data_IF_068690691414
#
_entry.id   IF_068690691414
#
_cell.length_a   1.000
_cell.length_b   1.000
_cell.length_c   1.000
_cell.angle_alpha   90.00
_cell.angle_beta   90.00
_cell.angle_gamma   90.00
#
_symmetry.space_group_name_H-M   'P 1'
#
loop_
_entity.id
_entity.type
_entity.pdbx_description
1 polymer ?
#
# COMPACT_ATOMS: atom_id res chain seq x y z
N UNK A 1 -5.65 26.53 -22.44
CA UNK A 1 -5.80 24.86 -22.29
C UNK A 1 -4.24 24.74 -21.46
N UNK A 2 -3.28 25.43 -21.22
CA UNK A 2 -2.05 24.80 -20.44
C UNK A 2 -2.56 24.84 -18.89
N UNK A 3 -3.41 26.10 -18.52
CA UNK A 3 -3.52 25.72 -17.04
C UNK A 3 -4.01 24.75 -16.46
N UNK A 4 -4.64 23.80 -17.67
CA UNK A 4 -5.67 22.94 -16.89
C UNK A 4 -4.88 21.29 -16.80
N UNK A 5 -3.60 21.34 -17.62
CA UNK A 5 -2.59 20.26 -17.56
C UNK A 5 -1.66 20.51 -16.73
N UNK A 6 -1.34 21.43 -15.92
CA UNK A 6 -0.58 21.88 -15.07
C UNK A 6 -1.48 21.28 -13.64
N UNK A 7 -2.71 21.51 -13.68
CA UNK A 7 -3.60 21.13 -12.39
C UNK A 7 -3.57 19.55 -12.47
N UNK A 8 -3.70 18.79 -13.61
CA UNK A 8 -3.98 17.48 -13.63
C UNK A 8 -2.38 16.36 -13.31
N UNK A 9 -1.20 17.31 -13.24
CA UNK A 9 -0.12 16.07 -12.81
C UNK A 9 0.37 16.57 -11.42
N UNK A 10 -0.28 17.45 -10.86
CA UNK A 10 -0.09 18.10 -9.49
C UNK A 10 -1.14 17.21 -8.32
N UNK A 11 -2.48 16.58 -9.09
CA UNK A 11 -2.98 16.08 -8.40
C UNK A 11 -2.68 14.13 -8.26
N UNK A 12 -2.04 14.16 -8.72
CA UNK A 12 -0.98 12.82 -8.79
C UNK A 12 -0.51 11.66 -7.22
N UNK A 13 0.23 12.53 -6.61
CA UNK A 13 0.90 11.41 -5.42
C UNK A 13 0.00 11.69 -4.31
N UNK A 14 -1.34 10.59 -4.34
CA UNK A 14 -1.80 10.06 -3.42
C UNK A 14 -1.17 10.31 -2.05
N UNK A 15 -1.68 10.60 -1.14
CA UNK A 15 -1.23 10.89 0.12
C UNK A 15 -0.70 8.98 0.66
N UNK A 16 0.11 8.58 1.47
CA UNK A 16 0.82 7.53 1.92
C UNK A 16 -0.43 6.77 2.17
N UNK A 17 -1.48 7.19 2.91
CA UNK A 17 -2.36 6.24 3.62
C UNK A 17 -3.70 5.61 2.16
N UNK A 18 -3.43 6.30 1.20
CA UNK A 18 -4.60 5.82 0.41
C UNK A 18 -3.82 5.50 -0.92
N UNK A 19 -2.66 5.02 -0.93
CA UNK A 19 -2.04 4.17 -1.40
C UNK A 19 -2.27 2.78 -1.20
N UNK A 20 -2.08 1.80 -2.36
CA UNK A 20 -3.31 0.64 -2.07
C UNK A 20 -2.15 -0.44 -1.44
N UNK A 21 -1.18 -0.49 -1.36
CA UNK A 21 0.15 -1.00 -0.51
C UNK A 21 0.11 -0.47 1.15
N UNK A 22 -0.38 0.85 1.21
CA UNK A 22 -0.19 0.97 2.64
C UNK A 22 -1.52 0.18 3.64
N UNK A 23 -3.01 0.50 2.80
CA UNK A 23 -4.06 -0.47 2.97
C UNK A 23 -4.36 -1.22 3.23
N UNK A 24 -3.67 -2.17 2.45
CA UNK A 24 -3.27 -3.55 2.42
C UNK A 24 -2.55 -4.19 3.15
N UNK A 25 -1.16 -3.64 3.75
CA UNK A 25 -0.01 -4.32 4.88
C UNK A 25 -1.05 -3.42 5.86
N UNK A 26 -1.36 -2.26 6.07
CA UNK A 26 -1.83 -2.18 7.33
C UNK A 26 -3.38 -2.94 7.75
N UNK A 27 -4.31 -3.41 6.51
CA UNK A 27 -5.09 -4.13 7.58
C UNK A 27 -4.55 -5.55 7.59
N UNK A 28 -3.67 -5.70 6.76
CA UNK A 28 -3.67 -7.56 7.22
C UNK A 28 -2.31 -7.46 8.74
N UNK A 29 -1.57 -6.71 9.09
CA UNK A 29 -1.13 -6.34 10.02
C UNK A 29 -2.60 -6.02 10.98
N UNK A 30 -3.37 -5.12 10.90
CA UNK A 30 -4.15 -4.98 12.28
C UNK A 30 -5.16 -6.07 12.48
N UNK A 31 -5.74 -6.81 11.49
CA UNK A 31 -6.50 -8.28 11.63
C UNK A 31 -5.25 -9.65 12.13
N UNK A 32 -3.94 -9.38 11.93
CA UNK A 32 -3.00 -10.15 12.43
C UNK A 32 -2.89 -9.97 13.92
N UNK A 33 -3.20 -8.62 14.11
CA UNK A 33 -2.50 -8.16 15.50
C UNK A 33 -4.14 -8.74 16.77
N UNK A 34 -5.11 -8.19 15.92
CA UNK A 34 -6.26 -8.57 16.31
C UNK A 34 -6.44 -9.97 17.29
N UNK A 35 -6.31 -10.70 15.72
CA UNK A 35 -6.08 -12.63 15.93
C UNK A 35 -5.57 -12.73 17.23
N UNK A 36 -3.76 -12.66 17.48
CA UNK A 36 -3.12 -12.74 17.92
C UNK A 36 -3.84 -12.29 19.45
N UNK A 37 -3.80 -11.25 19.44
CA UNK A 37 -4.58 -10.15 20.65
C UNK A 37 -5.64 -11.18 21.74
N UNK A 38 -6.39 -11.72 20.88
CA UNK A 38 -7.68 -12.36 21.29
C UNK A 38 -7.26 -13.41 21.72
N UNK A 39 -6.51 -14.61 20.94
CA UNK A 39 -6.05 -15.68 20.83
C UNK A 39 -5.17 -16.04 22.45
N UNK A 40 -4.49 -15.11 22.71
CA UNK A 40 -3.65 -14.87 23.63
C UNK A 40 -4.45 -14.53 25.15
N UNK A 41 -5.65 -13.70 24.95
CA UNK A 41 -6.51 -13.17 25.89
C UNK A 41 -7.09 -14.49 26.50
N UNK A 42 -7.78 -14.88 25.37
CA UNK A 42 -9.00 -16.41 25.37
C UNK A 42 -8.22 -17.50 26.13
N UNK A 43 -6.88 -17.66 25.34
CA UNK A 43 -6.05 -18.67 26.52
C UNK A 43 -5.21 -18.58 27.49
N UNK A 44 -5.23 -16.89 27.93
CA UNK A 44 -4.94 -16.54 29.17
C UNK A 44 -5.86 -16.75 30.40
N UNK A 45 -7.52 -16.70 30.35
CA UNK A 45 -8.42 -16.60 30.64
C UNK A 45 -8.69 -18.52 31.07
N UNK A 46 -8.67 -18.96 29.84
CA UNK A 46 -9.08 -20.34 29.95
C UNK A 46 -7.96 -21.30 30.95
N UNK A 47 -6.42 -20.65 30.74
CA UNK A 47 -5.87 -21.20 32.13
C UNK A 47 -5.90 -21.07 33.64
N UNK A 48 -5.85 -19.44 33.35
CA UNK A 48 -6.34 -19.37 34.61
C UNK A 48 -8.03 -20.04 35.68
N UNK A 49 -8.86 -20.13 34.66
CA UNK A 49 -10.16 -20.66 34.96
C UNK A 49 -9.69 -22.24 35.23
N UNK A 50 -8.94 -22.93 34.25
CA UNK A 50 -8.51 -24.19 34.28
C UNK A 50 -7.57 -24.92 35.86
N UNK A 51 -6.40 -23.51 36.18
CA UNK A 51 -6.02 -23.52 37.13
C UNK A 51 -6.42 -23.43 38.67
N UNK A 52 -7.60 -22.24 38.40
CA UNK A 52 -8.54 -22.21 39.79
C UNK A 52 -9.42 -23.41 39.67
N UNK A 53 -10.16 -23.84 38.75
CA UNK A 53 -10.98 -25.42 39.54
C UNK A 53 -10.32 -26.28 39.90
N UNK A 54 -8.87 -26.22 38.73
CA UNK A 54 -7.83 -28.01 39.56
C UNK A 54 -7.91 -27.58 41.02
N UNK A 55 -7.00 -26.33 41.58
CA UNK A 55 -6.90 -26.03 42.62
C UNK A 55 -7.69 -26.43 43.83
N UNK A 56 -8.86 -25.64 43.44
CA UNK A 56 -10.19 -25.45 43.92
C UNK A 56 -10.90 -26.73 44.64
N UNK A 57 -10.74 -27.60 43.24
CA UNK A 57 -11.46 -29.08 43.39
C UNK A 57 -10.60 -29.87 44.61
N UNK A 58 -8.85 -29.86 44.39
CA UNK A 58 -8.27 -30.26 45.10
C UNK A 58 -8.38 -30.09 46.52
N UNK A 59 -8.23 -28.70 47.14
CA UNK A 59 -8.67 -28.39 48.24
C UNK A 59 -10.07 -28.69 48.87
N UNK A 60 -11.06 -28.41 48.54
CA UNK A 60 -12.18 -29.15 48.37
C UNK A 60 -12.45 -30.51 49.17
N UNK A 61 -11.41 -31.25 48.22
CA UNK A 61 -11.38 -32.81 48.28
C UNK A 61 -10.54 -33.00 49.85
N UNK A 62 -9.66 -32.05 50.17
CA UNK A 62 -9.05 -32.47 51.11
C UNK A 62 -9.69 -31.89 52.31
N UNK A 63 -10.61 -30.90 52.62
CA UNK A 63 -11.53 -30.16 53.34
C UNK A 63 -12.18 -30.97 53.91
N UNK A 64 -12.94 -31.86 52.84
CA UNK A 64 -14.57 -32.86 52.65
C UNK A 64 -13.65 -33.83 53.71
N UNK A 65 -12.87 -34.61 53.14
CA UNK A 65 -12.19 -35.63 53.85
C UNK A 65 -11.47 -35.65 54.97
N UNK A 66 -10.89 -34.22 55.41
CA UNK A 66 -10.33 -34.08 56.27
C UNK A 66 -11.42 -33.59 57.68
N UNK A 67 -12.56 -32.99 57.34
CA UNK A 67 -13.62 -33.09 58.20
C UNK A 67 -14.36 -33.37 58.53
N UNK A 68 -14.56 -35.08 57.90
CA UNK A 68 -14.67 -36.28 58.82
C UNK A 68 -13.87 -36.95 59.27
N UNK A 69 -12.59 -36.76 59.64
CA UNK A 69 -11.37 -37.00 60.33
C UNK A 69 -11.28 -36.25 61.93
N UNK A 70 -12.55 -35.29 61.92
CA UNK A 70 -12.13 -34.18 63.16
C UNK A 70 -13.46 -35.05 63.93
N UNK A 71 -12.95 -35.59 65.17
CA UNK A 71 -14.00 -36.31 66.38
C UNK A 71 -14.90 -34.99 66.59
N UNK A 72 -16.57 -34.63 66.43
CA UNK A 72 -17.28 -33.94 67.01
C UNK A 72 -17.35 -33.86 68.36
N UNK A 73 -16.98 -34.79 69.18
CA UNK A 73 -17.17 -34.60 70.69
C UNK A 73 -15.92 -34.01 71.14
N UNK A 74 -15.00 -34.11 70.99
CA UNK A 74 -13.60 -33.87 71.44
C UNK A 74 -13.69 -32.38 71.00
N UNK A 75 -13.78 -32.09 70.09
CA UNK A 75 -14.03 -30.33 69.32
C UNK A 75 -14.79 -29.86 70.30
N UNK A 76 -15.90 -30.47 70.20
CA UNK A 76 -17.13 -29.69 71.11
C UNK A 76 -16.63 -29.37 72.76
N UNK A 77 -15.74 -30.43 72.96
CA UNK A 77 -14.95 -29.89 74.34
C UNK A 77 -13.93 -28.94 74.34
N UNK A 78 -13.39 -28.44 72.97
CA UNK A 78 -12.48 -27.77 72.93
C UNK A 78 -12.88 -25.95 72.92
N UNK A 79 -13.89 -26.29 72.21
CA UNK A 79 -15.40 -24.96 72.10
C UNK A 79 -15.56 -24.61 73.95
N UNK A 80 -16.28 -25.47 74.54
CA UNK A 80 -16.23 -25.49 75.90
C UNK A 80 -15.38 -24.76 77.06
N UNK A 81 -14.03 -25.31 76.55
CA UNK A 81 -13.13 -24.59 77.42
C UNK A 81 -12.03 -23.61 77.14
N UNK A 82 -11.99 -23.49 75.83
CA UNK A 82 -11.37 -22.20 75.40
C UNK A 82 -9.67 -22.53 75.67
N UNK A 83 -8.92 -23.74 75.68
CA UNK A 83 -7.95 -23.88 76.49
C UNK A 83 -6.85 -25.02 75.32
N UNK A 84 -6.01 -24.44 75.12
CA UNK A 84 -4.83 -25.18 74.14
C UNK A 84 -4.30 -26.64 75.04
N UNK A 85 -4.25 -26.55 76.72
CA UNK A 85 -3.32 -27.36 77.19
C UNK A 85 -5.17 -28.54 77.55
N UNK A 86 -5.78 -28.85 76.94
CA UNK A 86 -6.76 -30.34 77.39
C UNK A 86 -6.13 -30.86 76.00
N UNK A 87 -6.56 -32.69 76.82
CA UNK A 87 -6.42 -33.77 75.49
C UNK A 87 -7.20 -33.40 74.53
N UNK A 88 -8.25 -32.92 74.78
CA UNK A 88 -9.29 -32.68 73.22
C UNK A 88 -8.49 -32.22 72.19
N UNK A 89 -8.00 -30.67 72.62
CA UNK A 89 -7.25 -30.04 71.79
C UNK A 89 -5.84 -30.70 71.07
N UNK A 90 -5.17 -31.45 71.73
CA UNK A 90 -4.05 -32.07 71.37
C UNK A 90 -4.53 -33.07 70.45
N UNK A 91 -5.98 -34.04 70.38
CA UNK A 91 -6.02 -35.00 69.97
C UNK A 91 -6.32 -34.30 68.69
N UNK A 92 -7.72 -33.02 68.33
CA UNK A 92 -8.08 -32.91 67.68
C UNK A 92 -6.94 -31.94 66.67
N UNK A 93 -5.88 -31.62 66.85
CA UNK A 93 -4.64 -30.75 66.56
C UNK A 93 -3.58 -31.75 65.70
N UNK A 94 -4.03 -32.84 66.11
CA UNK A 94 -3.31 -34.22 66.10
C UNK A 94 -3.24 -34.31 64.65
N UNK A 95 -5.23 -35.12 64.24
CA UNK A 95 -5.90 -35.02 63.35
C UNK A 95 -5.88 -33.72 62.37
N UNK A 96 -5.29 -32.54 62.82
CA UNK A 96 -5.28 -31.83 61.36
C UNK A 96 -3.96 -31.83 60.85
N UNK A 97 -3.22 -31.89 61.68
CA UNK A 97 -1.54 -32.36 61.43
C UNK A 97 -1.42 -33.46 60.29
N UNK A 98 -1.77 -34.45 60.72
CA UNK A 98 -2.27 -35.66 60.14
C UNK A 98 -2.44 -35.13 58.50
N UNK A 99 -3.85 -34.32 58.78
CA UNK A 99 -4.43 -33.83 57.31
C UNK A 99 -3.41 -33.19 56.70
N UNK A 100 -2.63 -32.22 57.09
CA UNK A 100 -1.91 -31.12 56.49
C UNK A 100 -0.90 -32.26 55.83
N UNK A 101 -0.12 -32.94 56.88
CA UNK A 101 1.23 -33.95 56.16
C UNK A 101 0.96 -34.49 55.31
N UNK A 102 -0.18 -35.33 55.21
CA UNK A 102 -0.60 -36.56 54.43
C UNK A 102 -1.01 -35.99 52.86
N UNK A 103 -1.66 -34.89 52.77
CA UNK A 103 -1.66 -34.20 51.65
C UNK A 103 -0.72 -32.54 51.47
N UNK A 104 0.51 -32.44 51.91
CA UNK A 104 1.34 -31.71 51.80
C UNK A 104 1.40 -30.12 51.44
N UNK A 105 0.28 -30.17 52.52
CA UNK A 105 -0.30 -28.31 52.73
C UNK A 105 0.67 -27.92 53.37
N UNK A 106 1.11 -26.40 52.36
CA UNK A 106 2.70 -25.68 53.31
C UNK A 106 1.87 -25.26 54.71
N UNK A 107 0.61 -24.77 54.72
CA UNK A 107 -0.28 -23.52 55.31
C UNK A 107 -0.86 -24.13 56.16
N UNK A 108 -1.06 -23.90 57.26
CA UNK A 108 -1.60 -24.47 58.87
C UNK A 108 -3.62 -25.10 58.34
N UNK A 109 -3.79 -25.86 58.73
CA UNK A 109 -5.16 -25.80 58.25
C UNK A 109 -5.98 -25.92 60.63
N UNK A 110 -7.05 -24.84 59.94
CA UNK A 110 -7.54 -25.38 61.04
C UNK A 110 -9.33 -25.06 61.10
N UNK A 111 -9.99 -25.18 62.44
CA UNK A 111 -11.22 -24.71 62.82
C UNK A 111 -11.70 -23.70 62.92
N UNK A 112 -12.83 -23.33 62.33
CA UNK A 112 -13.54 -22.06 63.04
C UNK A 112 -15.10 -22.32 62.90
N UNK A 113 -15.83 -21.72 64.08
CA UNK A 113 -16.70 -21.62 64.47
C UNK A 113 -17.20 -20.36 64.92
N UNK A 114 -18.84 -19.64 65.14
CA UNK A 114 -19.08 -18.51 65.74
C UNK A 114 -18.78 -17.70 63.79
N UNK A 115 -19.36 -18.09 63.15
CA UNK A 115 -19.68 -17.23 62.02
C UNK A 115 -20.41 -15.90 61.91
N UNK A 116 -20.17 -14.51 61.72
CA UNK A 116 -21.18 -13.46 62.33
C UNK A 116 -20.13 -12.55 61.05
N UNK A 117 -21.33 -12.91 59.46
CA UNK A 117 -21.09 -11.88 58.57
C UNK A 117 -21.19 -10.23 58.66
N UNK A 118 -21.87 -10.31 59.52
CA UNK A 118 -22.02 -8.56 59.92
C UNK A 118 -20.59 -7.80 60.44
N UNK A 119 -20.35 -8.81 61.36
CA UNK A 119 -19.22 -7.81 61.82
C UNK A 119 -17.80 -8.80 61.03
N UNK A 120 -17.54 -9.39 59.96
CA UNK A 120 -17.33 -9.78 58.82
C UNK A 120 -15.75 -10.91 59.95
N UNK A 121 -16.74 -12.03 60.54
CA UNK A 121 -15.47 -12.29 61.88
C UNK A 121 -16.06 -13.67 62.05
N UNK A 122 -15.17 -14.55 62.67
CA UNK A 122 -15.35 -16.24 62.93
C UNK A 122 -14.49 -16.35 63.66
N UNK A 123 -14.23 -17.49 64.29
CA UNK A 123 -13.59 -18.09 65.89
C UNK A 123 -12.63 -18.96 65.45
N UNK A 124 -11.16 -18.87 65.97
CA UNK A 124 -10.44 -19.85 65.84
C UNK A 124 -10.97 -20.50 67.01
N UNK A 125 -11.18 -22.61 66.47
CA UNK A 125 -10.67 -23.63 67.90
C UNK A 125 -9.18 -24.11 67.67
N UNK A 126 -9.31 -24.55 66.54
CA UNK A 126 -8.27 -25.68 66.72
C UNK A 126 -7.33 -24.95 65.44
N UNK A 127 -5.65 -25.36 65.62
CA UNK A 127 -4.98 -25.13 64.19
C UNK A 127 -3.56 -26.62 64.54
N UNK A 128 -3.62 -27.06 63.22
CA UNK A 128 -2.94 -28.41 62.83
C UNK A 128 -1.41 -27.62 63.27
N UNK A 129 -0.74 -26.15 62.77
CA UNK A 129 1.06 -25.84 63.61
C UNK A 129 0.71 -24.23 64.25
N UNK A 130 1.21 -23.72 64.68
CA UNK A 130 1.37 -22.36 65.56
C UNK A 130 -0.32 -21.86 65.37
N UNK A 131 -0.10 -20.48 65.81
CA UNK A 131 -1.01 -19.93 65.15
C UNK A 131 -2.41 -19.73 66.43
N UNK A 132 -3.38 -19.06 66.00
CA UNK A 132 -4.66 -18.50 66.63
C UNK A 132 -4.72 -19.43 68.09
N UNK A 133 -5.16 -18.88 69.04
CA UNK A 133 -5.94 -19.36 70.41
C UNK A 133 -7.51 -19.78 70.42
N UNK A 134 -7.79 -20.74 71.04
CA UNK A 134 -9.04 -21.18 71.44
C UNK A 134 -10.19 -19.85 71.21
N UNK A 135 -11.07 -19.53 70.19
CA UNK A 135 -11.95 -18.45 70.83
C UNK A 135 -11.26 -16.99 70.01
N UNK A 136 -10.09 -17.15 69.81
CA UNK A 136 -9.64 -15.74 69.28
C UNK A 136 -9.69 -15.24 67.67
N UNK A 137 -10.84 -14.13 67.76
CA UNK A 137 -11.43 -13.56 66.68
C UNK A 137 -10.33 -13.73 65.27
N UNK A 138 -11.43 -14.00 63.95
CA UNK A 138 -10.27 -14.05 62.82
C UNK A 138 -11.67 -13.33 61.85
N UNK A 139 -10.74 -12.17 61.50
CA UNK A 139 -10.81 -11.17 60.81
C UNK A 139 -11.14 -11.60 59.08
N UNK A 140 -12.33 -11.64 58.57
CA UNK A 140 -12.11 -12.68 57.43
C UNK A 140 -12.55 -11.66 56.10
N UNK A 141 -11.61 -12.08 54.94
CA UNK A 141 -11.36 -10.71 54.07
C UNK A 141 -12.90 -10.76 53.38
N UNK A 142 -13.64 -10.38 52.46
CA UNK A 142 -14.84 -9.76 51.71
C UNK A 142 -15.01 -11.44 50.71
N UNK A 143 -14.14 -11.83 50.17
CA UNK A 143 -14.09 -13.23 49.37
C UNK A 143 -14.33 -14.55 50.23
N UNK A 144 -14.29 -13.80 50.69
CA UNK A 144 -14.34 -15.47 52.51
C UNK A 144 -15.82 -15.86 52.68
N UNK A 145 -16.65 -14.33 52.47
CA UNK A 145 -17.83 -13.94 53.65
C UNK A 145 -19.13 -15.23 52.89
N UNK A 146 -18.99 -15.48 51.59
CA UNK A 146 -19.74 -15.90 50.70
C UNK A 146 -19.62 -17.48 50.91
N UNK A 147 -18.51 -18.16 50.12
CA UNK A 147 -18.04 -19.45 50.47
C UNK A 147 -18.09 -19.81 51.89
N UNK A 148 -17.68 -19.57 53.35
CA UNK A 148 -17.58 -19.58 54.69
C UNK A 148 -19.09 -19.72 55.18
N UNK A 149 -20.00 -18.44 54.87
CA UNK A 149 -21.39 -18.53 55.25
C UNK A 149 -22.19 -20.02 54.39
N UNK A 150 -21.79 -20.37 53.29
CA UNK A 150 -22.66 -21.14 52.30
C UNK A 150 -21.95 -22.92 53.00
N UNK A 151 -21.05 -22.89 53.64
CA UNK A 151 -20.47 -24.07 54.50
C UNK A 151 -21.51 -23.89 55.89
N UNK A 152 -21.42 -23.01 56.21
CA UNK A 152 -22.09 -22.57 57.94
C UNK A 152 -23.25 -23.20 57.75
N UNK A 153 -24.40 -22.59 56.84
CA UNK A 153 -25.73 -22.16 56.64
C UNK A 153 -26.17 -23.38 55.82
N UNK A 154 -25.65 -23.47 55.18
CA UNK A 154 -26.70 -24.72 53.58
C UNK A 154 -25.66 -25.85 53.96
N UNK A 155 -24.68 -25.86 54.79
CA UNK A 155 -23.66 -27.54 55.05
C UNK A 155 -22.86 -28.07 53.23
N UNK A 156 -23.05 -26.99 52.50
CA UNK A 156 -22.26 -27.07 51.45
C UNK A 156 -20.89 -26.90 51.41
N UNK A 157 -19.62 -27.97 51.09
CA UNK A 157 -18.60 -27.25 50.96
C UNK A 157 -17.94 -26.53 49.83
N UNK A 158 -17.50 -25.74 49.51
CA UNK A 158 -17.28 -24.54 48.96
C UNK A 158 -15.72 -24.10 48.89
N UNK A 159 -15.58 -23.46 47.87
CA UNK A 159 -14.09 -22.91 48.10
C UNK A 159 -14.21 -21.58 47.28
N UNK A 160 -12.70 -20.62 47.26
CA UNK A 160 -13.51 -18.74 47.40
C UNK A 160 -12.28 -18.77 45.82
N UNK A 161 -13.04 -17.21 45.07
CA UNK A 161 -12.19 -17.26 44.07
C UNK A 161 -10.72 -17.18 44.53
N UNK A 162 -9.37 -16.67 43.53
CA UNK A 162 -8.09 -16.51 44.45
C UNK A 162 -8.18 -15.00 45.10
N UNK A 163 -8.11 -14.85 46.19
CA UNK A 163 -7.89 -13.16 46.66
C UNK A 163 -6.65 -13.38 47.53
N UNK A 164 -6.13 -11.74 47.88
CA UNK A 164 -5.34 -11.55 48.49
C UNK A 164 -5.26 -10.90 49.82
N UNK A 165 -4.90 -11.23 50.96
CA UNK A 165 -4.66 -10.25 51.82
C UNK A 165 -3.10 -9.80 52.52
N UNK A 166 -2.71 -9.08 53.41
CA UNK A 166 -1.72 -9.24 54.06
C UNK A 166 -0.56 -9.92 54.26
N UNK A 167 -1.28 -11.28 54.06
CA UNK A 167 -0.17 -12.10 53.91
C UNK A 167 0.35 -13.01 52.53
N UNK A 168 -0.26 -12.83 51.89
CA UNK A 168 -0.38 -13.35 50.94
C UNK A 168 -1.38 -13.36 49.58
N UNK A 169 -1.35 -14.37 48.74
CA UNK A 169 -2.44 -14.50 47.93
C UNK A 169 -2.99 -16.28 48.00
N UNK A 170 -4.13 -16.36 48.28
CA UNK A 170 -4.41 -17.33 48.40
C UNK A 170 -5.82 -18.18 47.66
N UNK A 171 -5.89 -18.85 47.82
CA UNK A 171 -7.34 -20.10 47.56
C UNK A 171 -7.81 -20.77 49.02
N UNK A 172 -9.05 -20.80 49.37
CA UNK A 172 -9.84 -21.21 50.31
C UNK A 172 -10.57 -22.50 50.05
N UNK A 173 -10.63 -23.55 51.09
CA UNK A 173 -11.20 -24.16 50.63
C UNK A 173 -12.31 -24.76 52.20
N UNK A 174 -13.58 -24.74 52.08
CA UNK A 174 -14.31 -25.02 53.83
C UNK A 174 -15.41 -26.17 53.13
N UNK A 175 -15.13 -26.91 54.96
CA UNK A 175 -16.00 -28.00 54.64
C UNK A 175 -16.51 -27.81 56.15
N UNK A 176 -17.76 -28.14 55.78
CA UNK A 176 -18.40 -28.11 57.43
C UNK A 176 -18.71 -29.47 57.94
N UNK A 177 -18.41 -29.51 59.60
CA UNK A 177 -18.17 -30.33 60.39
C UNK A 177 -19.30 -30.75 61.10
N UNK A 178 -19.98 -31.98 61.06
CA UNK A 178 -21.20 -32.23 61.59
C UNK A 178 -20.92 -33.03 62.94
N UNK A 179 -22.06 -33.18 63.64
CA UNK A 179 -22.29 -33.75 65.09
C UNK A 179 -23.30 -35.16 64.50
N UNK A 180 -22.77 -35.87 65.64
CA UNK A 180 -23.72 -37.46 65.32
C UNK A 180 -25.46 -37.04 65.20
N UNK A 181 -25.57 -36.15 65.15
CA UNK A 181 -27.50 -35.22 64.47
C UNK A 181 -27.25 -34.93 63.20
N UNK A 182 -26.06 -34.73 62.63
CA UNK A 182 -25.62 -34.12 61.20
C UNK A 182 -25.99 -32.66 61.33
N UNK A 183 -26.27 -31.79 62.79
CA UNK A 183 -25.78 -30.16 62.70
C UNK A 183 -24.54 -29.99 62.65
N UNK A 184 -24.30 -28.51 61.75
CA UNK A 184 -23.02 -27.90 61.83
C UNK A 184 -22.53 -27.14 62.49
N UNK A 185 -21.44 -27.20 63.20
CA UNK A 185 -20.82 -26.22 64.88
C UNK A 185 -19.58 -26.03 64.34
N UNK A 186 -18.94 -26.44 63.46
CA UNK A 186 -17.86 -25.72 63.24
C UNK A 186 -17.69 -26.02 61.66
N UNK A 187 -16.70 -25.25 60.80
CA UNK A 187 -16.73 -25.66 59.88
C UNK A 187 -14.48 -25.49 59.65
N UNK A 188 -13.89 -26.98 59.23
CA UNK A 188 -12.74 -26.85 58.45
C UNK A 188 -12.06 -25.85 57.29
N UNK A 189 -11.03 -25.40 57.88
CA UNK A 189 -10.81 -24.16 56.57
C UNK A 189 -9.16 -24.91 56.49
N UNK A 190 -9.02 -24.79 54.90
CA UNK A 190 -7.84 -25.08 54.16
C UNK A 190 -7.73 -24.30 53.30
N UNK A 191 -5.87 -23.78 53.91
CA UNK A 191 -5.80 -22.38 52.83
C UNK A 191 -4.79 -22.97 51.74
N UNK A 192 -4.68 -22.64 50.82
CA UNK A 192 -2.98 -22.36 49.95
C UNK A 192 -2.91 -20.90 49.47
N UNK A 193 -1.24 -21.26 49.70
CA UNK A 193 -0.53 -20.33 49.26
C UNK A 193 -0.06 -20.18 47.49
N UNK A 194 -0.62 -19.43 46.83
CA UNK A 194 -0.98 -19.23 45.55
C UNK A 194 0.42 -18.89 44.56
N UNK A 195 1.14 -18.21 45.28
CA UNK A 195 2.26 -17.37 45.11
C UNK A 195 2.88 -18.18 43.79
N UNK A 196 3.51 -19.57 43.90
CA UNK A 196 4.26 -20.52 42.78
C UNK A 196 3.39 -20.45 42.22
N UNK A 197 2.09 -20.68 41.96
CA UNK A 197 1.19 -20.52 40.42
C UNK A 197 1.22 -19.32 39.75
N UNK A 198 1.06 -18.41 40.38
CA UNK A 198 1.58 -17.06 39.89
C UNK A 198 2.59 -16.20 39.19
N UNK A 199 3.70 -17.17 39.36
CA UNK A 199 4.95 -16.90 38.93
C UNK A 199 5.18 -18.12 37.27
N UNK A 200 4.51 -19.14 37.93
CA UNK A 200 4.17 -20.04 36.33
C UNK A 200 2.87 -19.34 35.51
N UNK A 201 2.60 -18.67 35.57
CA UNK A 201 1.64 -18.07 35.19
C UNK A 201 2.15 -16.73 34.46
N UNK A 202 3.05 -15.97 35.06
CA UNK A 202 4.01 -15.19 34.86
C UNK A 202 4.73 -15.55 33.56
N UNK A 203 4.94 -16.70 33.79
CA UNK A 203 6.18 -17.15 32.55
C UNK A 203 5.66 -17.56 31.55
N UNK A 204 4.44 -17.88 31.81
CA UNK A 204 3.31 -18.71 30.61
C UNK A 204 2.92 -17.08 29.56
N UNK A 205 2.43 -16.24 30.30
CA UNK A 205 2.12 -14.61 29.88
C UNK A 205 3.27 -14.64 28.88
N UNK A 206 4.94 -14.47 29.50
CA UNK A 206 6.38 -13.76 28.95
C UNK A 206 6.14 -14.71 27.20
N UNK A 207 6.23 -16.22 28.13
CA UNK A 207 5.84 -17.10 26.59
C UNK A 207 4.51 -16.29 25.52
N UNK A 208 3.66 -16.06 25.57
CA UNK A 208 2.69 -15.36 24.82
C UNK A 208 3.06 -13.94 24.50
N UNK A 209 3.72 -13.42 25.21
CA UNK A 209 3.88 -11.83 24.40
C UNK A 209 5.24 -12.23 23.64
N UNK A 210 5.77 -12.76 23.85
CA UNK A 210 7.68 -13.76 22.92
C UNK A 210 6.46 -13.71 21.48
N UNK A 211 5.62 -15.03 21.56
CA UNK A 211 4.75 -15.28 20.39
C UNK A 211 4.33 -14.37 19.81
N UNK A 212 3.50 -13.44 20.45
CA UNK A 212 2.50 -12.23 19.89
C UNK A 212 3.82 -11.56 19.55
N UNK A 213 5.02 -11.04 19.77
CA UNK A 213 5.76 -10.33 19.30
C UNK A 213 6.64 -10.74 18.08
N UNK A 214 6.83 -12.16 17.97
CA UNK A 214 7.10 -12.85 16.48
C UNK A 214 6.00 -12.72 15.53
N UNK A 215 4.77 -13.29 16.05
CA UNK A 215 3.83 -13.42 14.90
C UNK A 215 3.52 -11.61 14.43
N UNK A 216 3.37 -10.92 15.27
CA UNK A 216 3.68 -9.49 14.44
C UNK A 216 4.77 -9.62 13.68
N UNK A 217 6.00 -9.71 13.97
CA UNK A 217 7.17 -9.48 12.69
C UNK A 217 7.17 -10.33 11.61
N UNK A 218 6.92 -11.40 11.57
CA UNK A 218 6.40 -12.11 10.62
C UNK A 218 5.39 -11.79 9.60
N UNK A 219 4.03 -11.09 10.17
CA UNK A 219 2.92 -10.17 9.87
C UNK A 219 3.73 -9.28 8.90
N UNK A 220 4.81 -8.07 9.35
CA UNK A 220 5.17 -7.01 8.75
C UNK A 220 6.12 -7.66 7.64
N UNK A 221 6.57 -8.61 7.62
CA UNK A 221 7.64 -9.72 6.47
C UNK A 221 6.86 -9.53 5.37
N UNK A 222 5.83 -10.51 5.87
CA UNK A 222 4.85 -10.62 4.98
C UNK A 222 3.81 -9.55 4.14
N UNK A 223 3.73 -8.35 4.93
CA UNK A 223 3.11 -7.46 4.11
C UNK A 223 4.20 -6.71 3.37
N UNK A 224 5.28 -6.64 3.80
CA UNK A 224 6.48 -6.32 2.90
C UNK A 224 6.48 -6.73 1.79
N UNK A 225 6.27 -8.07 1.70
CA UNK A 225 6.76 -9.30 0.50
C UNK A 225 5.43 -8.83 -0.79
N UNK A 226 4.24 -8.53 0.00
CA UNK A 226 3.14 -8.63 -0.30
C UNK A 226 3.06 -7.13 -1.27
N UNK A 227 3.46 -5.97 -0.45
CA UNK A 227 3.54 -4.64 -1.13
C UNK A 227 4.80 -5.00 -2.49
N UNK A 228 6.04 -5.76 -2.61
CA UNK A 228 6.84 -5.71 -3.39
C UNK A 228 6.16 -6.34 -4.60
N UNK A 229 5.52 -7.45 -4.30
CA UNK A 229 4.91 -8.86 -5.34
C UNK A 229 3.68 -8.29 -6.27
N UNK A 230 3.15 -7.46 -5.36
CA UNK A 230 1.74 -7.61 -5.85
C UNK A 230 1.45 -5.80 -6.52
N UNK A 231 1.73 -5.04 -5.46
CA UNK A 231 1.04 -3.67 -5.23
C UNK A 231 2.15 -2.55 -6.35
N UNK A 232 3.52 -2.55 -6.51
CA UNK A 232 4.65 -2.19 -7.32
C UNK A 232 4.67 -2.43 -8.46
N UNK A 233 3.99 -3.88 -8.91
CA UNK A 233 4.03 -4.05 -10.73
C UNK A 233 2.76 -3.32 -11.17
N UNK A 234 2.00 -3.63 -10.46
CA UNK A 234 -0.10 -2.97 -10.46
C UNK A 234 0.48 -0.93 -10.68
N UNK A 235 1.57 -0.63 -9.93
CA UNK A 235 1.27 0.77 -9.64
C UNK A 235 2.28 1.32 -11.19
N UNK A 236 3.20 0.30 -11.34
CA UNK A 236 3.86 0.40 -12.81
C UNK A 236 3.56 0.46 -13.82
N UNK A 237 2.85 -0.71 -13.81
CA UNK A 237 1.88 -0.97 -14.87
C UNK A 237 0.38 0.43 -15.19
N UNK A 238 -0.24 0.75 -14.11
CA UNK A 238 -0.88 1.82 -14.44
C UNK A 238 -0.46 3.55 -14.32
N UNK A 239 1.19 3.48 -14.37
CA UNK A 239 2.01 4.76 -14.31
C UNK A 239 2.14 4.39 -15.94
N UNK A 240 2.50 3.25 -16.84
CA UNK A 240 2.81 3.13 -18.07
C UNK A 240 0.99 3.51 -18.84
N UNK A 241 0.26 2.62 -18.14
CA UNK A 241 -0.87 3.52 -18.94
C UNK A 241 -1.54 4.83 -19.37
N UNK A 242 -1.37 5.74 -18.12
CA UNK A 242 -1.53 6.91 -18.24
C UNK A 242 -0.75 7.48 -19.47
N UNK A 243 0.98 7.35 -19.25
CA UNK A 243 2.01 8.14 -20.64
C UNK A 243 1.17 7.80 -21.64
N UNK A 244 0.69 6.16 -22.03
CA UNK A 244 0.34 5.79 -22.95
C UNK A 244 -1.10 6.95 -23.57
N UNK A 245 -1.72 7.36 -22.72
CA UNK A 245 -3.05 7.74 -22.78
C UNK A 245 -2.77 9.69 -22.98
N UNK A 246 -1.52 9.55 -22.90
CA UNK A 246 -0.91 10.96 -22.54
C UNK A 246 -0.23 11.44 -24.26
N UNK A 247 -0.49 9.72 -24.95
CA UNK A 247 0.48 9.62 -26.39
C UNK A 247 2.21 9.46 -26.49
N UNK A 248 2.60 9.28 -24.81
CA UNK A 248 4.16 8.42 -24.99
C UNK A 248 3.70 6.93 -25.38
N UNK A 249 3.90 6.41 -26.58
CA UNK A 249 4.36 5.17 -27.19
C UNK A 249 5.77 4.74 -26.78
N UNK A 250 6.71 5.08 -26.49
CA UNK A 250 7.55 4.92 -26.41
C UNK A 250 8.05 4.24 -25.29
N UNK A 251 6.86 4.66 -24.04
CA UNK A 251 7.06 4.12 -22.80
C UNK A 251 7.30 2.36 -22.83
N UNK A 252 7.92 1.63 -22.19
CA UNK A 252 8.42 0.56 -21.69
C UNK A 252 8.50 0.27 -20.37
N UNK A 253 7.60 -0.94 -19.63
CA UNK A 253 7.72 -1.31 -18.19
C UNK A 253 7.70 -2.75 -19.10
N UNK A 254 9.13 -3.29 -17.90
CA UNK A 254 9.46 -4.65 -18.04
C UNK A 254 8.42 -5.42 -16.69
N UNK A 255 7.64 -6.18 -16.36
CA UNK A 255 6.97 -6.37 -15.37
C UNK A 255 7.51 -8.17 -15.27
N UNK A 256 8.70 -8.01 -14.41
CA UNK A 256 9.27 -9.62 -14.18
C UNK A 256 8.51 -10.69 -13.47
N UNK A 257 7.01 -10.50 -12.95
CA UNK A 257 6.34 -11.26 -12.48
C UNK A 257 6.05 -12.67 -13.81
N UNK A 258 6.09 -13.93 -13.04
CA UNK A 258 5.74 -15.07 -13.20
C UNK A 258 4.23 -15.63 -13.13
N UNK A 259 3.46 -14.42 -12.81
CA UNK A 259 2.05 -14.69 -12.41
C UNK A 259 1.30 -14.13 -13.33
N UNK A 260 -0.46 -13.72 -12.70
CA UNK A 260 -1.07 -12.89 -13.55
C UNK A 260 -1.00 -11.87 -13.94
N UNK A 261 0.00 -11.06 -13.21
CA UNK A 261 0.27 -9.66 -13.13
C UNK A 261 1.39 -9.78 -14.00
N UNK A 262 2.18 -10.68 -14.30
CA UNK A 262 3.36 -10.95 -15.43
C UNK A 262 2.59 -10.58 -16.65
N UNK A 263 1.96 -11.72 -16.83
CA UNK A 263 0.93 -11.64 -17.98
C UNK A 263 0.01 -10.77 -18.51
N UNK A 264 -0.69 -10.33 -17.01
CA UNK A 264 -1.32 -8.12 -17.81
C UNK A 264 -0.12 -7.75 -18.31
N UNK A 265 0.80 -7.37 -18.05
CA UNK A 265 1.87 -6.83 -18.11
C UNK A 265 2.61 -7.05 -19.78
N UNK A 266 2.75 -8.17 -20.14
CA UNK A 266 2.64 -9.22 -21.47
C UNK A 266 1.62 -8.25 -22.53
N UNK A 267 0.22 -8.76 -21.83
CA UNK A 267 -0.66 -8.34 -22.49
C UNK A 267 -0.90 -6.65 -22.78
N UNK A 268 -0.88 -6.07 -21.99
CA UNK A 268 -0.13 -4.76 -22.06
C UNK A 268 0.71 -3.88 -22.91
N UNK A 269 1.64 -4.38 -22.88
CA UNK A 269 2.89 -4.13 -23.74
C UNK A 269 2.53 -4.94 -25.57
N UNK A 270 1.64 -5.58 -25.68
CA UNK A 270 1.55 -6.40 -27.11
C UNK A 270 0.31 -5.22 -27.15
N UNK A 271 -0.15 -4.94 -26.50
CA UNK A 271 -1.41 -3.83 -26.91
C UNK A 271 -0.77 -2.41 -27.40
N UNK A 272 0.23 -1.87 -26.46
CA UNK A 272 0.86 -0.78 -26.80
C UNK A 272 1.31 -0.92 -28.37
N UNK A 273 2.19 -1.93 -29.02
CA UNK A 273 2.57 -2.24 -29.80
C UNK A 273 1.68 -2.34 -30.77
N UNK A 274 0.62 -2.60 -30.60
CA UNK A 274 -0.77 -2.88 -31.58
C UNK A 274 -0.86 -1.68 -31.90
N UNK A 275 -0.72 -0.57 -31.13
CA UNK A 275 -1.39 0.82 -31.05
C UNK A 275 -0.32 1.46 -32.29
N UNK A 276 1.09 1.77 -31.42
CA UNK A 276 1.97 2.09 -32.14
C UNK A 276 1.80 1.52 -33.53
N UNK A 277 2.09 0.38 -34.23
CA UNK A 277 1.67 -0.50 -35.83
C UNK A 277 0.39 0.44 -36.26
N UNK A 278 -0.65 0.24 -35.64
CA UNK A 278 -1.94 0.99 -36.02
C UNK A 278 -1.53 2.48 -36.45
N UNK A 279 -1.09 3.32 -35.81
CA UNK A 279 -0.77 5.07 -35.65
C UNK A 279 0.06 5.07 -36.37
N UNK A 280 1.72 4.45 -36.77
CA UNK A 280 1.98 4.08 -38.29
C UNK A 280 1.60 4.25 -39.49
N UNK A 281 0.58 3.04 -39.46
CA UNK A 281 -0.22 2.70 -40.80
C UNK A 281 -1.10 3.65 -41.25
N UNK A 282 -1.77 4.48 -40.22
CA UNK A 282 -2.93 6.04 -40.62
C UNK A 282 -1.84 6.72 -41.09
N UNK A 283 -0.18 7.17 -40.54
CA UNK A 283 0.46 8.14 -40.89
C UNK A 283 0.51 7.91 -42.14
N UNK A 284 1.23 6.42 -42.76
CA UNK A 284 1.56 6.10 -44.21
C UNK A 284 0.26 6.12 -44.84
N UNK A 285 -0.87 6.01 -44.57
CA UNK A 285 -1.68 6.45 -45.47
C UNK A 285 -2.23 7.22 -45.94
N UNK A 286 -2.06 8.58 -44.88
CA UNK A 286 -2.20 10.24 -45.19
C UNK A 286 -0.97 10.63 -45.95
N UNK A 287 -0.09 10.10 -45.74
CA UNK A 287 1.18 10.04 -46.98
C UNK A 287 1.07 9.76 -48.13
N UNK A 288 0.76 9.10 -48.15
CA UNK A 288 0.26 8.44 -49.61
C UNK A 288 -0.67 9.19 -50.38
N UNK A 289 -1.91 9.32 -49.90
CA UNK A 289 -2.87 10.06 -50.22
C UNK A 289 -2.19 11.74 -50.71
N UNK A 290 -2.08 11.82 -50.06
CA UNK A 290 -1.15 13.01 -49.37
C UNK A 290 -0.24 14.11 -51.02
N UNK A 291 1.09 12.34 -51.08
CA UNK A 291 1.52 12.18 -52.41
C UNK A 291 0.79 12.34 -53.79
N UNK A 292 -0.23 11.19 -53.42
CA UNK A 292 -1.32 11.38 -54.86
C UNK A 292 -2.01 12.33 -55.60
N UNK A 293 -1.79 12.96 -54.81
CA UNK A 293 -2.90 14.39 -54.53
C UNK A 293 -1.88 15.55 -55.50
N UNK A 294 -0.66 15.28 -54.71
CA UNK A 294 0.87 15.98 -54.90
C UNK A 294 1.65 16.55 -56.09
N UNK A 295 1.60 14.88 -57.03
CA UNK A 295 2.11 14.57 -57.88
C UNK A 295 3.32 14.54 -57.67
N UNK A 296 3.72 14.04 -56.62
CA UNK A 296 5.62 14.41 -55.86
C UNK A 296 5.48 13.22 -55.04
N UNK A 297 6.20 11.60 -56.07
CA UNK A 297 5.54 10.44 -55.28
C UNK A 297 7.18 11.03 -54.53
N UNK A 298 7.39 10.66 -53.18
CA UNK A 298 8.73 10.55 -51.83
C UNK A 298 9.29 11.36 -51.68
N UNK A 299 8.58 12.29 -52.11
CA UNK A 299 9.29 14.07 -51.76
C UNK A 299 8.85 13.76 -50.17
N UNK A 300 7.89 13.50 -49.40
CA UNK A 300 7.41 13.96 -48.15
C UNK A 300 8.78 13.64 -47.33
N UNK A 301 8.55 11.86 -47.91
CA UNK A 301 9.77 11.15 -47.04
C UNK A 301 11.41 11.42 -47.21
N UNK A 302 11.76 12.07 -48.42
CA UNK A 302 13.12 12.57 -48.38
C UNK A 302 13.18 13.70 -47.81
N UNK A 303 12.05 14.94 -47.95
CA UNK A 303 12.06 16.05 -46.36
C UNK A 303 11.86 15.27 -44.69
N UNK A 304 11.37 14.49 -44.50
CA UNK A 304 11.61 14.08 -43.42
C UNK A 304 12.78 13.48 -43.14
N UNK A 305 13.39 12.43 -43.88
CA UNK A 305 14.56 11.88 -43.68
C UNK A 305 15.73 13.09 -43.67
N UNK A 306 15.85 14.37 -44.35
CA UNK A 306 17.08 15.45 -44.32
C UNK A 306 16.75 16.11 -43.36
N UNK A 307 14.85 16.37 -42.51
CA UNK A 307 15.27 16.99 -41.43
C UNK A 307 15.64 16.61 -40.49
N UNK A 308 15.55 14.93 -40.87
CA UNK A 308 15.94 13.88 -39.37
C UNK A 308 17.61 14.26 -39.07
N UNK A 309 18.23 14.31 -40.31
CA UNK A 309 19.71 13.94 -40.00
C UNK A 309 20.19 15.73 -39.57
N UNK A 310 19.09 16.82 -40.12
CA UNK A 310 19.91 17.77 -39.58
C UNK A 310 19.29 18.31 -37.82
N UNK A 311 18.03 17.32 -37.50
CA UNK A 311 17.90 17.28 -36.09
C UNK A 311 18.77 16.63 -35.22
N UNK A 312 19.89 15.53 -35.99
CA UNK A 312 20.95 15.04 -35.03
C UNK A 312 22.24 16.17 -35.04
N UNK A 313 21.97 16.86 -35.94
CA UNK A 313 23.24 17.41 -36.26
C UNK A 313 23.53 18.56 -35.33
N UNK A 314 21.60 19.24 -34.78
CA UNK A 314 21.55 20.26 -33.86
C UNK A 314 21.03 19.30 -32.56
N UNK A 315 21.20 18.05 -32.09
CA UNK A 315 21.27 17.55 -30.76
C UNK A 315 19.53 17.38 -30.23
N UNK A 316 18.55 17.64 -31.03
CA UNK A 316 17.41 17.63 -30.89
C UNK A 316 16.74 15.88 -30.17
N UNK A 317 15.85 16.71 -29.04
CA UNK A 317 15.38 15.79 -28.02
C UNK A 317 14.48 14.57 -28.91
N UNK A 318 14.51 13.41 -28.36
CA UNK A 318 13.35 12.67 -28.93
C UNK A 318 12.07 13.19 -28.83
N UNK A 319 11.43 14.10 -28.32
CA UNK A 319 10.15 14.61 -28.46
C UNK A 319 10.22 15.65 -29.49
N UNK A 320 10.95 16.24 -29.79
CA UNK A 320 11.51 17.59 -31.02
C UNK A 320 11.58 16.48 -32.25
N UNK A 321 12.32 15.63 -32.49
CA UNK A 321 12.73 14.37 -33.77
C UNK A 321 10.86 14.13 -34.13
N UNK A 322 10.22 13.42 -33.04
CA UNK A 322 9.16 12.96 -33.21
C UNK A 322 8.17 13.93 -33.72
N UNK A 323 8.22 15.26 -33.60
CA UNK A 323 7.62 16.17 -34.02
C UNK A 323 7.64 16.96 -35.27
N UNK A 324 9.29 16.90 -35.41
CA UNK A 324 9.68 17.34 -36.90
C UNK A 324 9.19 16.18 -37.76
N UNK A 325 9.30 14.90 -37.17
CA UNK A 325 9.17 13.98 -38.42
C UNK A 325 7.89 13.81 -39.01
N UNK A 326 6.74 13.64 -38.12
CA UNK A 326 5.41 13.25 -38.20
C UNK A 326 5.10 15.05 -38.82
N UNK A 327 5.38 16.13 -38.49
CA UNK A 327 5.27 17.47 -39.03
C UNK A 327 5.92 17.60 -40.48
N UNK A 328 7.06 16.84 -40.32
CA UNK A 328 7.51 16.68 -42.00
C UNK A 328 6.43 16.05 -42.96
N UNK A 329 6.39 14.88 -42.70
CA UNK A 329 5.16 14.19 -43.33
C UNK A 329 3.68 14.61 -43.53
N UNK A 330 3.41 15.54 -42.68
CA UNK A 330 1.62 15.80 -42.58
C UNK A 330 1.89 17.33 -42.88
N UNK A 331 2.72 17.88 -43.00
CA UNK A 331 2.91 19.52 -43.19
C UNK A 331 1.91 20.01 -44.13
N UNK A 332 1.33 19.47 -45.11
CA UNK A 332 0.31 19.76 -46.28
C UNK A 332 -0.82 19.17 -46.25
N UNK A 333 -1.22 18.18 -45.35
CA UNK A 333 -2.60 17.76 -45.22
C UNK A 333 -3.52 18.52 -44.81
N UNK A 334 -3.18 20.01 -44.73
CA UNK A 334 -4.56 20.88 -45.04
C UNK A 334 -4.94 21.21 -46.64
N UNK A 335 -3.88 20.88 -47.65
CA UNK A 335 -4.65 20.87 -49.14
C UNK A 335 -5.51 19.78 -49.51
N UNK A 336 -5.74 19.33 -48.30
CA UNK A 336 -6.97 18.28 -48.78
C UNK A 336 -8.61 19.18 -48.72
N UNK A 337 -8.47 20.30 -48.60
CA UNK A 337 -9.54 21.52 -48.31
C UNK A 337 -9.80 22.34 -49.54
N UNK A 338 -8.32 22.43 -50.37
CA UNK A 338 -8.11 23.49 -51.47
C UNK A 338 -8.76 22.69 -52.86
N UNK A 339 -9.97 22.97 -53.45
CA UNK A 339 -10.37 22.48 -55.04
C UNK A 339 -9.31 22.61 -55.51
N UNK A 340 -9.03 21.13 -56.15
CA UNK A 340 -7.98 20.73 -57.36
C UNK A 340 -7.54 21.10 -58.49
N UNK A 341 -9.20 21.83 -59.11
CA UNK A 341 -8.77 23.17 -60.06
C UNK A 341 -7.67 24.38 -60.03
N UNK A 342 -7.67 24.57 -58.11
CA UNK A 342 -6.70 25.81 -57.86
C UNK A 342 -5.52 25.31 -57.35
N UNK A 343 -5.42 23.81 -56.99
CA UNK A 343 -4.07 23.20 -56.56
C UNK A 343 -3.22 22.75 -58.18
N UNK A 344 -3.92 22.02 -59.08
CA UNK A 344 -3.23 21.55 -60.43
C UNK A 344 -3.38 23.04 -61.36
N UNK A 345 -3.59 24.13 -61.11
CA UNK A 345 -3.93 25.41 -61.89
C UNK A 345 -2.12 25.96 -62.91
N UNK A 346 -2.43 25.53 -63.63
CA UNK A 346 -0.69 26.20 -64.30
C UNK A 346 -0.39 27.57 -64.85
N UNK A 347 -1.72 28.37 -64.84
CA UNK A 347 -1.38 29.74 -64.67
C UNK A 347 -1.37 30.55 -63.80
N UNK A 348 -0.74 31.76 -63.73
CA UNK A 348 -0.60 32.62 -62.21
C UNK A 348 -1.89 32.56 -61.65
N UNK A 349 -2.42 32.71 -60.22
CA UNK A 349 -3.38 32.78 -59.28
C UNK A 349 -3.43 33.45 -59.09
N UNK A 350 -4.73 34.10 -59.24
CA UNK A 350 -5.48 35.21 -58.53
C UNK A 350 -5.10 35.58 -57.26
N UNK A 351 -5.65 36.67 -56.32
CA UNK A 351 -4.90 37.13 -55.23
C UNK A 351 -6.49 36.11 -54.34
N UNK A 352 -7.53 36.08 -54.74
CA UNK A 352 -7.91 34.94 -53.84
C UNK A 352 -7.51 33.92 -53.88
N UNK A 353 -7.51 32.84 -55.17
CA UNK A 353 -6.63 31.69 -55.21
C UNK A 353 -5.46 31.60 -53.70
N UNK A 354 -4.73 32.38 -53.93
CA UNK A 354 -3.45 32.71 -53.45
C UNK A 354 -4.06 32.32 -51.92
N UNK A 355 -4.73 33.61 -51.38
CA UNK A 355 -5.20 33.77 -50.18
C UNK A 355 -5.85 32.28 -49.61
N UNK A 356 -6.83 31.42 -51.29
CA UNK A 356 -7.16 30.29 -50.20
C UNK A 356 -5.79 28.81 -50.13
N UNK A 357 -4.80 29.32 -50.71
CA UNK A 357 -3.49 28.24 -50.29
C UNK A 357 -3.09 29.15 -49.02
N UNK A 358 -3.45 29.93 -48.91
CA UNK A 358 -2.36 30.49 -47.48
C UNK A 358 -3.42 29.99 -46.28
N UNK A 359 -4.34 29.46 -46.33
CA UNK A 359 -5.20 28.92 -45.61
C UNK A 359 -5.06 27.36 -45.03
N UNK A 360 -3.95 26.42 -45.84
CA UNK A 360 -3.93 25.31 -45.77
C UNK A 360 -3.00 24.91 -44.21
N UNK A 361 -1.71 25.97 -43.86
CA UNK A 361 -1.90 26.04 -42.31
C UNK A 361 -2.83 25.45 -41.62
N UNK A 362 -3.44 26.63 -41.20
CA UNK A 362 -4.08 26.30 -40.39
C UNK A 362 -5.70 25.47 -40.17
N UNK A 363 -5.84 24.83 -41.71
CA UNK A 363 -7.00 23.86 -41.92
C UNK A 363 -6.24 22.43 -41.70
N UNK A 364 -4.98 22.00 -42.15
CA UNK A 364 -4.39 21.48 -41.64
C UNK A 364 -3.94 20.99 -39.99
N UNK A 365 -3.68 22.08 -38.91
CA UNK A 365 -3.95 22.35 -37.59
C UNK A 365 -5.46 21.56 -37.26
N UNK A 366 -6.38 22.33 -37.83
CA UNK A 366 -7.89 21.78 -37.53
C UNK A 366 -8.07 20.66 -37.63
N UNK A 367 -6.99 19.57 -38.74
CA UNK A 367 -7.35 18.21 -38.86
C UNK A 367 -6.88 17.33 -37.69
N UNK A 368 -5.61 17.69 -37.92
CA UNK A 368 -4.91 16.90 -36.85
C UNK A 368 -5.20 17.51 -35.69
N UNK A 369 -5.60 18.63 -35.23
CA UNK A 369 -5.58 18.67 -33.28
C UNK A 369 -6.82 17.40 -32.86
N UNK A 370 -7.58 17.39 -33.54
CA UNK A 370 -8.75 15.95 -32.85
C UNK A 370 -7.95 14.74 -33.04
N UNK A 371 -6.49 14.59 -33.19
CA UNK A 371 -6.26 13.03 -32.79
C UNK A 371 -4.92 13.31 -32.04
N UNK A 372 -5.02 12.78 -31.12
CA UNK A 372 -3.98 13.08 -29.88
C UNK A 372 -2.51 12.81 -29.99
N UNK A 373 -2.51 12.01 -31.45
CA UNK A 373 -1.01 11.18 -31.27
C UNK A 373 -0.32 11.80 -32.54
N UNK A 374 -1.37 13.18 -33.23
CA UNK A 374 -0.53 13.71 -34.38
C UNK A 374 -0.71 15.35 -34.12
N UNK A 375 -0.58 15.47 -32.52
CA UNK A 375 -0.37 16.73 -31.95
C UNK A 375 1.23 17.27 -31.82
N UNK A 376 2.17 16.57 -31.71
CA UNK A 376 3.65 16.66 -32.40
C UNK A 376 3.47 17.16 -33.71
N UNK A 377 2.98 17.13 -34.52
CA UNK A 377 3.09 17.91 -35.87
C UNK A 377 2.46 19.10 -36.08
N UNK A 378 1.65 19.57 -35.23
CA UNK A 378 1.09 20.97 -35.35
C UNK A 378 1.72 22.24 -35.36
N UNK A 379 3.29 22.11 -34.88
CA UNK A 379 4.08 22.68 -34.69
C UNK A 379 4.84 23.30 -35.83
N UNK A 380 4.91 22.19 -36.97
CA UNK A 380 5.45 22.34 -38.05
C UNK A 380 4.29 22.71 -39.03
N UNK A 381 3.46 21.91 -38.83
CA UNK A 381 1.68 22.07 -40.11
C UNK A 381 1.39 22.95 -39.95
N UNK A 382 1.35 24.31 -39.04
CA UNK A 382 0.68 25.17 -38.61
C UNK A 382 1.80 26.83 -39.03
N UNK A 383 3.19 26.49 -39.24
CA UNK A 383 3.79 27.48 -38.90
C UNK A 383 5.57 27.16 -40.01
N UNK A 384 4.85 26.23 -41.05
CA UNK A 384 6.12 26.23 -41.89
C UNK A 384 6.12 26.63 -43.09
N UNK A 385 5.53 27.79 -43.36
CA UNK A 385 5.34 28.70 -44.30
C UNK A 385 5.63 29.91 -43.75
N UNK A 386 5.91 30.21 -42.13
CA UNK A 386 6.37 31.57 -41.56
C UNK A 386 8.04 31.49 -41.95
N UNK A 387 8.19 32.91 -42.37
CA UNK A 387 9.71 33.85 -42.12
C UNK A 387 10.24 33.98 -41.02
N UNK A 388 11.13 33.89 -41.55
CA UNK A 388 12.34 34.56 -39.70
C UNK A 388 12.23 36.01 -39.47
N UNK A 389 12.24 36.70 -41.04
CA UNK A 389 11.51 38.08 -40.59
C UNK A 389 10.81 38.39 -40.50
N UNK A 390 9.40 37.71 -40.22
CA UNK A 390 8.02 37.86 -39.71
C UNK A 390 7.07 38.12 -41.02
N UNK A 391 7.55 37.99 -42.36
CA UNK A 391 7.06 37.96 -43.59
C UNK A 391 5.85 36.98 -44.01
N UNK A 392 6.24 36.26 -43.44
CA UNK A 392 5.47 35.00 -43.87
C UNK A 392 4.13 34.64 -43.42
N UNK A 393 3.50 33.53 -43.73
CA UNK A 393 2.11 33.45 -43.09
C UNK A 393 2.07 31.75 -42.10
N UNK A 394 0.61 31.72 -41.97
CA UNK A 394 -0.61 32.41 -41.90
C UNK A 394 -0.97 33.60 -40.44
N UNK A 395 0.50 33.47 -39.61
CA UNK A 395 0.50 33.57 -38.28
C UNK A 395 1.61 35.37 -38.31
N UNK A 396 2.16 35.37 -39.13
CA UNK A 396 2.97 36.70 -39.13
C UNK A 396 4.32 36.05 -38.08
N UNK A 397 4.74 35.16 -37.24
CA UNK A 397 5.66 34.79 -36.39
C UNK A 397 6.59 34.95 -36.78
N UNK A 398 7.66 35.68 -35.75
CA UNK A 398 9.10 36.54 -36.22
C UNK A 398 10.41 35.80 -35.40
N UNK A 399 11.06 35.29 -35.92
CA UNK A 399 12.18 34.71 -35.43
C UNK A 399 12.17 33.92 -34.60
N UNK A 400 12.21 33.44 -33.23
CA UNK A 400 12.59 32.60 -32.18
C UNK A 400 10.52 32.16 -31.72
N UNK A 401 9.55 32.81 -32.03
CA UNK A 401 8.47 32.89 -32.05
C UNK A 401 7.96 31.63 -32.84
N UNK A 402 8.28 31.15 -33.97
CA UNK A 402 8.08 30.05 -34.88
C UNK A 402 8.86 29.02 -34.23
N UNK A 403 8.11 28.21 -34.42
CA UNK A 403 8.28 26.81 -33.41
C UNK A 403 9.83 25.87 -34.08
N UNK A 404 10.99 25.59 -33.24
CA UNK A 404 12.37 25.10 -33.56
C UNK A 404 12.25 24.12 -35.14
N UNK A 405 10.72 22.86 -34.48
CA UNK A 405 10.38 22.32 -35.61
C UNK A 405 10.18 22.73 -36.96
N UNK A 406 9.40 23.71 -37.03
CA UNK A 406 9.21 24.69 -38.45
C UNK A 406 10.16 25.64 -38.79
N UNK A 407 10.77 25.76 -38.27
CA UNK A 407 12.19 26.33 -38.75
C UNK A 407 13.64 25.69 -39.75
N UNK A 408 13.26 24.35 -38.60
CA UNK A 408 14.59 23.34 -39.67
C UNK A 408 13.76 22.92 -40.53
N UNK A 409 12.47 22.49 -40.18
CA UNK A 409 11.85 21.94 -41.71
C UNK A 409 11.58 22.94 -43.00
N UNK A 410 11.56 24.35 -42.87
CA UNK A 410 11.30 24.78 -43.93
C UNK A 410 12.75 25.26 -44.31
N UNK A 411 13.79 25.39 -43.97
CA UNK A 411 14.94 25.13 -44.33
C UNK A 411 15.15 23.67 -45.13
N UNK A 412 14.90 22.66 -45.17
CA UNK A 412 15.22 21.47 -45.46
C UNK A 412 13.85 21.39 -46.47
N UNK A 413 12.81 21.40 -46.55
CA UNK A 413 12.06 21.78 -47.83
C UNK A 413 12.26 22.42 -48.86
N UNK A 414 12.42 23.88 -48.48
CA UNK A 414 13.33 24.41 -49.38
C UNK A 414 14.53 24.24 -50.56
N UNK A 415 15.57 23.05 -49.75
CA UNK A 415 16.53 22.61 -50.08
C UNK A 415 16.02 21.62 -51.33
N UNK A 416 14.98 20.69 -50.55
CA UNK A 416 14.36 19.58 -51.45
C UNK A 416 13.22 20.23 -52.60
N UNK A 417 12.83 21.25 -52.70
CA UNK A 417 11.76 22.18 -53.43
C UNK A 417 12.87 22.97 -55.25
N UNK A 418 13.93 23.46 -54.46
CA UNK A 418 14.95 23.98 -55.13
C UNK A 418 15.76 22.56 -55.97
N UNK A 419 15.95 21.90 -55.38
CA UNK A 419 17.05 20.63 -56.18
C UNK A 419 16.14 19.13 -56.89
N UNK A 420 15.13 19.59 -56.39
CA UNK A 420 13.90 18.39 -57.56
C UNK A 420 13.16 18.69 -58.84
N UNK A 421 12.95 18.74 -59.89
CA UNK A 421 12.22 18.93 -60.57
C UNK A 421 10.56 19.20 -60.69
N UNK A 422 10.11 20.04 -60.87
CA UNK A 422 8.30 19.81 -60.61
C UNK A 422 7.82 20.03 -61.99
N UNK A 423 6.74 20.31 -62.23
CA UNK A 423 5.80 20.67 -64.04
C UNK A 423 6.57 21.99 -64.41
N UNK A 424 6.59 23.43 -63.19
CA UNK A 424 6.99 24.65 -63.90
C UNK A 424 8.35 25.07 -62.89
N UNK A 425 9.22 24.35 -62.50
CA UNK A 425 10.31 24.46 -61.76
C UNK A 425 11.78 23.31 -62.58
N UNK A 426 12.55 23.97 -62.91
CA UNK A 426 13.86 22.76 -63.12
C UNK A 426 14.51 22.54 -61.91
N UNK A 427 15.12 21.85 -61.69
CA UNK A 427 16.19 21.62 -60.64
C UNK A 427 17.04 22.44 -60.89
N UNK A 428 17.55 23.27 -59.60
CA UNK A 428 18.84 23.74 -59.33
C UNK A 428 19.90 22.55 -58.92
N UNK A 429 21.29 22.71 -58.35
CA UNK A 429 22.46 22.24 -58.27
C UNK A 429 22.28 22.58 -56.82
N UNK A 430 22.50 21.43 -55.90
CA UNK A 430 22.71 21.69 -54.50
C UNK A 430 23.71 22.85 -54.11
N UNK A 431 24.87 22.88 -54.43
CA UNK A 431 25.47 24.20 -54.08
C UNK A 431 25.13 25.43 -54.86
N UNK A 432 24.27 26.01 -55.44
CA UNK A 432 23.23 26.59 -56.32
C UNK A 432 21.94 26.87 -54.86
N UNK A 433 21.85 25.75 -54.34
CA UNK A 433 20.27 25.94 -53.27
C UNK A 433 20.91 26.02 -51.72
N UNK A 434 22.25 26.02 -51.82
CA UNK A 434 22.95 25.91 -50.19
C UNK A 434 23.23 27.67 -50.69
N UNK A 435 23.98 28.18 -51.93
CA UNK A 435 23.76 29.46 -52.02
C UNK A 435 22.82 31.03 -51.52
N UNK A 436 21.73 29.94 -52.28
CA UNK A 436 20.08 30.82 -52.15
C UNK A 436 20.07 30.81 -50.49
N UNK A 437 19.98 29.95 -49.89
CA UNK A 437 19.63 29.94 -48.90
C UNK A 437 20.58 30.37 -47.62
N UNK A 438 21.77 30.52 -48.22
CA UNK A 438 22.51 31.52 -47.56
C UNK A 438 22.16 33.19 -47.72
N UNK A 439 21.81 33.38 -48.55
CA UNK A 439 21.91 34.66 -49.20
C UNK A 439 20.09 35.11 -48.45
N UNK A 440 19.14 34.23 -48.33
CA UNK A 440 18.03 34.01 -47.27
C UNK A 440 17.96 34.01 -46.30
N UNK A 441 19.20 33.70 -45.21
CA UNK A 441 19.51 33.45 -43.88
C UNK A 441 19.44 35.15 -43.42
N UNK A 442 18.64 35.24 -42.03
CA UNK A 442 18.20 36.65 -41.74
C UNK A 442 16.24 36.69 -41.82
N UNK A 443 16.28 36.38 -43.77
CA UNK A 443 14.67 36.80 -43.87
C UNK A 443 14.01 35.54 -43.78
N UNK A 444 13.71 34.35 -44.96
CA UNK A 444 12.82 33.24 -45.07
C UNK A 444 13.59 32.58 -43.69
N UNK A 445 15.14 32.35 -43.41
CA UNK A 445 15.59 31.13 -42.66
C UNK A 445 16.00 32.04 -41.29
N UNK A 446 16.11 31.00 -40.34
CA UNK A 446 16.96 30.86 -38.88
C UNK A 446 18.28 30.80 -39.59
N UNK A 447 19.35 32.05 -38.80
CA UNK A 447 20.33 32.07 -39.48
C UNK A 447 20.89 30.79 -38.72
N UNK A 448 21.09 30.14 -37.54
CA UNK A 448 21.67 29.39 -36.96
C UNK A 448 21.61 28.09 -37.62
N UNK A 449 20.27 27.55 -37.88
CA UNK A 449 19.39 26.81 -39.33
C UNK A 449 20.70 26.54 -40.20
N UNK A 450 20.35 27.46 -40.97
CA UNK A 450 21.47 27.91 -42.52
C UNK A 450 22.61 27.26 -42.34
N UNK A 451 23.30 28.22 -40.83
CA UNK A 451 24.55 27.72 -40.44
C UNK A 451 24.72 25.91 -40.20
N UNK A 452 23.90 25.48 -39.22
CA UNK A 452 24.21 23.75 -38.89
C UNK A 452 24.14 22.85 -40.35
N UNK A 453 22.93 23.92 -41.53
CA UNK A 453 22.74 22.80 -42.66
C UNK A 453 24.38 23.00 -43.49
N UNK A 454 24.91 24.19 -43.93
CA UNK A 454 25.92 24.75 -44.75
C UNK A 454 27.37 23.69 -43.92
N UNK A 455 27.23 23.03 -42.21
CA UNK A 455 28.03 22.22 -41.82
C UNK A 455 28.24 21.07 -42.35
N UNK A 456 26.54 20.44 -43.03
CA UNK A 456 26.59 18.90 -43.74
C UNK A 456 27.40 19.21 -44.97
N UNK A 457 28.28 18.11 -44.72
CA UNK A 457 28.86 17.95 -46.49
C UNK A 457 27.76 17.99 -47.92
N UNK A 458 27.90 18.46 -48.76
CA UNK A 458 27.31 18.11 -50.09
C UNK A 458 26.90 17.07 -50.38
N UNK A 459 28.15 15.88 -50.53
CA UNK A 459 27.93 14.51 -50.61
C UNK A 459 26.86 13.82 -49.55
N UNK A 460 26.24 14.60 -48.22
CA UNK A 460 25.44 13.64 -47.43
C UNK A 460 24.37 14.30 -47.80
N UNK A 461 24.24 15.66 -48.17
CA UNK A 461 22.35 16.23 -48.91
C UNK A 461 22.15 15.21 -50.03
N UNK A 462 23.16 15.16 -50.75
CA UNK A 462 23.05 14.63 -51.75
C UNK A 462 22.18 13.16 -52.06
N UNK A 463 22.76 12.25 -50.69
CA UNK A 463 22.05 10.97 -50.21
C UNK A 463 21.14 10.97 -49.67
N UNK A 464 20.96 11.98 -48.82
CA UNK A 464 19.27 12.29 -48.02
C UNK A 464 18.80 12.57 -48.94
N UNK A 465 18.91 13.42 -50.13
CA UNK A 465 17.65 14.18 -51.15
C UNK A 465 17.78 13.15 -52.20
N UNK A 466 18.55 12.37 -52.84
CA UNK A 466 18.73 11.75 -53.70
C UNK A 466 18.86 12.55 -54.63
N UNK A 467 19.53 13.43 -55.40
CA UNK A 467 20.18 14.32 -55.92
C UNK A 467 21.08 14.04 -56.32
#
# INVERSE_FOLDING_TARGET
MKKSRAELTKKARLPIWRRLSWRLGASFLLLTAIAILLSGFLQYRAQEQELRDTLGSLLLNIARTGALLIDPQLHAQVEATLTQNSDAYHRVRKALAMIQDENHVETPIYTLTGFDPAHQQAHFMVTSRGGGFPGEPYHLAPELLEPLGQAFREGIPTYTTIYRDQSGTWITAFAPIRDAQGRIFAVLDVDYRVEVYLNRLAEVRRRLYLSSIAGALLALVAGLLIARQITQPVTQLSALARRVVEGDLSARVHVATRDEIGMLGNVFHLMVERVQVSHRSVVDVLVRALEARGGTSGSLQRVAKAALALADHLELSGTQREALELGALLHDVGEIRIPEAILQKTEPLTPEEQQTIEQHPLWGVEILETVPLLTPALDVVGAHHEHYDGTGYPQGLRGEEIPLSARIFSVVNALEIMTHSRPNQHARSLPEALEILKADSGKQFDPRIVAATLGISEKQWAELLGC
#
